data_IF_292970680080
#
_entry.id   IF_292970680080
#
_cell.length_a   1.000
_cell.length_b   1.000
_cell.length_c   1.000
_cell.angle_alpha   90.00
_cell.angle_beta   90.00
_cell.angle_gamma   90.00
#
_symmetry.space_group_name_H-M   'P 1'
#
loop_
_entity.id
_entity.type
_entity.pdbx_description
1 polymer ?
#
# COMPACT_ATOMS: atom_id res chain seq x y z
N UNK A 1 14.92 -29.51 -9.39
CA UNK A 1 14.13 -28.98 -10.00
C UNK A 1 13.79 -27.95 -8.46
N UNK A 2 13.92 -26.21 -9.36
CA UNK A 2 13.94 -25.31 -8.22
C UNK A 2 12.23 -25.40 -7.97
N UNK A 3 11.89 -25.60 -6.63
CA UNK A 3 10.50 -25.55 -6.81
C UNK A 3 10.05 -23.79 -6.52
N UNK A 4 9.77 -23.00 -7.82
CA UNK A 4 9.08 -21.82 -7.75
C UNK A 4 8.52 -21.45 -6.42
N UNK A 5 8.80 -20.67 -5.54
CA UNK A 5 7.95 -20.38 -4.18
C UNK A 5 6.89 -19.45 -4.99
N UNK A 6 6.18 -19.66 -4.74
CA UNK A 6 4.94 -18.54 -4.70
C UNK A 6 4.92 -17.81 -3.58
N UNK A 7 4.37 -16.66 -3.78
CA UNK A 7 4.06 -15.41 -2.85
C UNK A 7 2.98 -15.93 -2.20
N UNK A 8 1.67 -16.21 -3.42
CA UNK A 8 0.57 -16.35 -2.98
C UNK A 8 0.40 -17.65 -1.62
N UNK A 9 1.17 -18.36 -2.02
CA UNK A 9 1.15 -19.23 -1.34
C UNK A 9 1.84 -19.19 0.45
N UNK A 10 3.19 -18.55 0.45
CA UNK A 10 3.68 -17.64 1.30
C UNK A 10 2.34 -16.83 2.27
N UNK A 11 1.91 -15.90 1.55
CA UNK A 11 0.89 -14.99 2.51
C UNK A 11 -0.36 -15.68 2.69
N UNK A 12 -0.66 -16.22 1.83
CA UNK A 12 -2.48 -17.11 2.07
C UNK A 12 -1.23 -17.90 3.51
N UNK A 13 -0.76 -18.87 3.60
CA UNK A 13 -0.31 -19.81 4.82
C UNK A 13 0.26 -19.15 6.35
N UNK A 14 1.08 -17.26 5.84
CA UNK A 14 1.16 -16.69 6.92
C UNK A 14 -0.31 -15.93 7.61
N UNK A 15 -0.76 -15.71 6.65
CA UNK A 15 -2.21 -15.17 7.37
C UNK A 15 -3.46 -16.23 7.76
N UNK A 16 -3.16 -17.61 7.72
CA UNK A 16 -4.12 -18.50 7.46
C UNK A 16 -5.29 -18.54 6.75
N UNK A 17 -4.84 -17.81 5.67
CA UNK A 17 -6.32 -17.65 4.78
C UNK A 17 -6.49 -18.85 3.91
N UNK A 18 -7.45 -18.80 2.89
CA UNK A 18 -7.62 -19.94 1.93
C UNK A 18 -7.05 -19.66 0.43
N UNK A 19 -7.17 -18.23 0.13
CA UNK A 19 -6.84 -17.79 -0.79
C UNK A 19 -6.24 -16.39 -0.84
N UNK A 20 -5.88 -15.74 -1.49
CA UNK A 20 -5.11 -14.82 -1.72
C UNK A 20 -5.34 -13.99 -3.49
N UNK A 21 -5.50 -13.18 -3.78
CA UNK A 21 -5.78 -12.37 -5.25
C UNK A 21 -4.29 -11.82 -5.40
N UNK A 22 -4.01 -12.67 -6.49
CA UNK A 22 -2.83 -12.02 -7.63
C UNK A 22 -2.72 -10.80 -7.85
N UNK A 23 -1.84 -10.03 -7.66
CA UNK A 23 -1.90 -8.11 -9.20
C UNK A 23 -0.74 -7.99 -9.54
N UNK A 24 -0.12 -7.35 -10.30
CA UNK A 24 0.95 -6.75 -11.05
C UNK A 24 0.62 -5.77 -11.75
N UNK A 25 1.53 -4.74 -11.59
CA UNK A 25 1.57 -3.69 -12.30
C UNK A 25 3.10 -3.72 -12.69
N UNK A 26 3.43 -2.21 -13.51
CA UNK A 26 4.52 -1.91 -14.15
C UNK A 26 6.07 -2.43 -13.74
N UNK A 27 6.03 -2.46 -12.05
CA UNK A 27 7.35 -2.18 -10.92
C UNK A 27 6.50 -3.65 -9.83
N UNK A 28 5.75 -3.52 -9.55
CA UNK A 28 5.53 -4.91 -9.14
C UNK A 28 4.71 -5.78 -9.18
N UNK A 29 5.22 -6.69 -8.66
CA UNK A 29 4.30 -8.03 -9.03
C UNK A 29 4.36 -8.91 -7.11
N UNK A 30 2.80 -9.35 -6.96
CA UNK A 30 2.73 -9.50 -5.99
C UNK A 30 1.16 -10.41 -5.98
N UNK A 31 1.06 -10.39 -4.14
CA UNK A 31 -0.56 -10.89 -4.00
C UNK A 31 -1.08 -10.07 -2.96
N UNK A 32 -2.45 -9.98 -2.70
CA UNK A 32 -3.12 -9.68 -1.46
C UNK A 32 -4.00 -10.54 -0.54
N UNK A 33 -4.62 -10.21 0.67
CA UNK A 33 -5.07 -11.22 1.75
C UNK A 33 -6.48 -10.87 0.32
N UNK A 34 -7.38 -9.76 -0.04
CA UNK A 34 -8.53 -10.11 -0.82
C UNK A 34 -9.80 -9.14 0.50
N UNK A 35 -9.10 -8.70 1.12
CA UNK A 35 -9.69 -7.54 2.09
C UNK A 35 -10.15 -6.17 1.35
N UNK A 36 -11.47 -6.21 2.01
CA UNK A 36 -12.08 -4.63 1.30
C UNK A 36 -11.51 -3.68 2.11
N UNK A 37 -10.87 -2.50 1.16
CA UNK A 37 -10.12 -1.72 1.98
C UNK A 37 -9.08 -1.45 2.79
N UNK A 38 -8.45 -2.32 3.77
CA UNK A 38 -7.32 -2.52 4.55
C UNK A 38 -6.71 -3.99 3.82
N UNK A 39 -5.75 -4.00 3.08
CA UNK A 39 -5.02 -5.01 3.01
C UNK A 39 -3.76 -5.56 3.35
N UNK A 40 -3.78 -6.71 3.14
CA UNK A 40 -1.98 -7.45 3.59
C UNK A 40 -1.73 -7.81 1.87
N UNK A 41 -0.19 -6.72 1.52
CA UNK A 41 0.41 -7.24 0.54
C UNK A 41 1.52 -7.89 0.85
N UNK A 42 1.80 -9.25 -0.27
CA UNK A 42 3.31 -9.36 -0.26
C UNK A 42 3.60 -9.27 -1.47
N UNK A 43 4.75 -8.24 -2.09
CA UNK A 43 4.89 -7.94 -3.60
C UNK A 43 6.54 -7.39 -3.41
N UNK A 44 7.08 -8.26 -4.72
CA UNK A 44 8.01 -7.81 -5.03
C UNK A 44 8.16 -6.96 -6.17
N UNK A 45 9.34 -5.93 -6.09
CA UNK A 45 9.88 -4.89 -6.97
C UNK A 45 10.55 -5.25 -7.75
N UNK A 46 10.54 -5.51 -8.76
CA UNK A 46 11.15 -6.15 -10.01
C UNK A 46 12.20 -5.64 -10.11
N UNK A 47 12.57 -4.20 -9.74
CA UNK A 47 13.72 -3.25 -9.86
C UNK A 47 14.50 -3.45 -8.94
N UNK A 48 14.28 -3.74 -7.90
CA UNK A 48 15.22 -4.12 -6.92
C UNK A 48 15.44 -5.57 -6.16
N UNK A 49 14.71 -6.32 -6.94
CA UNK A 49 14.19 -7.69 -6.25
C UNK A 49 13.77 -7.84 -4.78
N UNK A 50 13.70 -6.51 -4.37
CA UNK A 50 13.47 -6.91 -2.39
C UNK A 50 11.95 -7.06 -2.50
N UNK A 51 11.21 -7.85 -1.89
CA UNK A 51 10.29 -8.41 -1.39
C UNK A 51 9.49 -7.55 0.01
N UNK A 52 8.60 -7.07 0.01
CA UNK A 52 7.72 -6.07 0.86
C UNK A 52 6.09 -6.92 1.23
N UNK A 53 6.18 -6.49 2.86
CA UNK A 53 4.92 -6.81 3.18
C UNK A 53 4.39 -5.92 3.69
N UNK A 54 3.52 -5.24 3.04
CA UNK A 54 2.67 -4.20 4.14
C UNK A 54 1.30 -3.77 4.26
N UNK A 55 0.74 -3.10 4.79
CA UNK A 55 -0.49 -3.03 4.95
C UNK A 55 -0.86 -1.85 3.83
N UNK A 56 -1.97 -2.08 3.34
CA UNK A 56 -2.13 -1.18 1.82
C UNK A 56 -3.90 -0.69 2.69
N UNK A 57 -3.78 0.60 1.96
CA UNK A 57 -4.68 1.62 1.86
C UNK A 57 -4.72 1.80 0.39
N UNK A 58 -6.17 1.29 0.14
CA UNK A 58 -6.60 1.40 -1.63
C UNK A 58 -7.79 1.96 -1.45
N UNK A 59 -7.65 3.61 -2.12
CA UNK A 59 -8.77 3.93 -2.82
C UNK A 59 -9.58 3.04 -3.70
N UNK A 60 -10.78 2.34 -3.05
CA UNK A 60 -11.20 1.90 -2.93
C UNK A 60 -12.20 1.52 -4.44
N UNK A 61 -12.23 0.18 -4.83
CA UNK A 61 -12.62 -0.24 -6.12
C UNK A 61 -14.37 0.39 -6.58
N UNK A 62 -14.75 0.17 -5.42
CA UNK A 62 -16.22 -0.15 -5.21
C UNK A 62 -17.08 0.48 -4.03
N UNK A 63 -17.96 1.12 -4.03
CA UNK A 63 -18.73 2.24 -2.86
C UNK A 63 -18.23 3.34 -2.60
N UNK A 64 -19.04 4.45 -2.32
CA UNK A 64 -19.14 5.80 -2.15
C UNK A 64 -18.37 6.33 -0.96
N UNK A 65 -18.15 5.42 -0.11
CA UNK A 65 -16.94 5.90 1.04
C UNK A 65 -16.02 5.47 0.96
N UNK A 66 -14.94 6.11 0.43
CA UNK A 66 -13.43 5.55 0.82
C UNK A 66 -12.78 4.70 1.48
N UNK A 67 -12.15 4.17 2.42
CA UNK A 67 -11.12 3.93 3.73
C UNK A 67 -10.41 4.95 3.78
N UNK A 68 -9.31 5.02 2.60
CA UNK A 68 -8.07 5.93 2.47
C UNK A 68 -9.03 7.34 2.56
N UNK A 69 -10.02 8.11 1.71
CA UNK A 69 -10.70 9.07 2.38
C UNK A 69 -11.04 9.26 3.60
N UNK A 70 -11.70 8.46 3.97
CA UNK A 70 -11.88 8.56 5.96
C UNK A 70 -10.97 8.65 6.72
N UNK A 71 -9.73 7.79 6.15
CA UNK A 71 -8.61 8.14 6.83
C UNK A 71 -7.87 9.49 7.04
N UNK A 72 -7.49 9.41 5.68
CA UNK A 72 -6.86 10.91 5.55
C UNK A 72 -7.87 12.65 6.23
N UNK A 73 -9.08 12.14 5.58
CA UNK A 73 -10.15 13.54 6.41
C UNK A 73 -9.87 13.58 8.28
N UNK A 74 -9.96 11.94 8.65
CA UNK A 74 -10.03 11.85 10.12
C UNK A 74 -8.55 12.50 10.41
N UNK A 75 -7.07 11.50 9.92
CA UNK A 75 -5.90 12.22 10.13
C UNK A 75 -5.73 13.53 10.45
N UNK A 76 -6.25 14.27 9.12
CA UNK A 76 -6.55 15.97 9.22
C UNK A 76 -7.14 16.67 10.46
N UNK A 77 -8.53 16.26 10.62
CA UNK A 77 -9.06 16.68 11.35
C UNK A 77 -9.10 16.62 12.95
N UNK A 78 -8.37 15.54 13.53
CA UNK A 78 -7.68 15.52 14.63
C UNK A 78 -6.25 15.26 14.78
N UNK A 79 -5.35 15.78 14.41
CA UNK A 79 -4.06 16.06 14.18
C UNK A 79 -3.38 15.40 15.76
N UNK A 80 -3.89 15.85 16.50
CA UNK A 80 -3.66 15.33 17.87
C UNK A 80 -3.54 14.01 18.62
N UNK A 81 -4.63 13.17 18.03
CA UNK A 81 -5.14 11.53 18.37
C UNK A 81 -4.61 10.85 17.27
N UNK A 82 -3.56 10.68 17.10
CA UNK A 82 -3.18 10.14 15.75
C UNK A 82 -2.82 8.89 15.94
N UNK A 83 -3.86 7.65 16.09
CA UNK A 83 -3.09 5.85 16.33
C UNK A 83 -2.67 5.91 15.11
N UNK A 84 -2.68 5.97 14.21
CA UNK A 84 -0.86 5.82 13.13
C UNK A 84 -0.11 6.34 13.10
N UNK A 85 -0.33 7.72 13.26
CA UNK A 85 1.43 8.32 13.76
C UNK A 85 2.12 8.11 14.72
N UNK A 86 1.42 7.71 15.82
CA UNK A 86 1.86 7.34 16.92
C UNK A 86 2.46 5.65 16.70
N UNK A 87 1.84 5.09 16.17
CA UNK A 87 2.85 3.74 16.01
C UNK A 87 3.05 3.60 14.74
N UNK A 88 3.35 4.46 13.75
CA UNK A 88 4.12 4.23 12.79
C UNK A 88 5.83 4.53 13.50
N UNK A 89 6.15 5.48 13.91
CA UNK A 89 7.54 6.23 14.41
C UNK A 89 7.70 4.66 15.03
N UNK A 90 7.54 4.40 15.85
CA UNK A 90 7.63 3.46 17.03
C UNK A 90 7.93 1.80 16.09
N UNK A 91 7.70 1.46 15.09
CA UNK A 91 7.48 0.24 13.95
C UNK A 91 9.29 0.46 13.20
N UNK A 92 10.32 0.22 13.93
CA UNK A 92 11.59 -0.15 13.07
C UNK A 92 11.44 -0.51 11.59
N UNK A 93 11.87 -0.24 11.11
CA UNK A 93 12.09 -0.49 9.86
C UNK A 93 11.24 -0.19 8.39
N UNK A 94 10.06 0.07 9.21
CA UNK A 94 8.84 0.48 8.71
C UNK A 94 8.93 1.41 7.56
N UNK A 95 8.91 1.66 5.99
CA UNK A 95 8.50 2.39 5.16
C UNK A 95 7.13 2.79 5.02
N UNK A 96 7.10 4.50 5.11
CA UNK A 96 5.73 4.93 4.82
C UNK A 96 5.74 5.22 2.92
N UNK A 97 4.75 4.62 2.33
CA UNK A 97 5.00 5.19 1.08
C UNK A 97 3.21 5.82 0.53
N UNK A 98 2.97 7.42 0.23
CA UNK A 98 1.76 7.85 -0.56
C UNK A 98 1.96 8.06 -1.85
N UNK A 99 1.32 7.27 -2.38
CA UNK A 99 1.97 7.15 -4.27
C UNK A 99 0.02 7.85 -4.35
N UNK A 100 0.37 8.42 -6.22
CA UNK A 100 -0.96 8.78 -6.88
C UNK A 100 -1.29 7.49 -7.43
N UNK A 101 -1.78 6.54 -7.74
CA UNK A 101 -2.20 5.55 -8.45
C UNK A 101 -3.07 5.61 -9.69
N UNK A 102 -2.86 5.54 -10.63
CA UNK A 102 -3.16 5.51 -11.79
C UNK A 102 -3.78 4.35 -12.66
N UNK A 103 -5.05 4.30 -13.06
CA UNK A 103 -6.04 3.15 -13.91
C UNK A 103 -5.80 3.28 -15.04
N UNK A 104 -5.00 2.84 -16.25
CA UNK A 104 -4.80 2.40 -17.53
C UNK A 104 -6.20 1.50 -17.82
N UNK A 105 -7.49 2.24 -18.78
CA UNK A 105 -8.63 1.16 -19.43
C UNK A 105 -8.97 0.11 -18.64
N UNK A 106 -9.44 0.67 -17.19
CA UNK A 106 -9.78 -0.02 -15.96
C UNK A 106 -9.53 -1.21 -15.64
N UNK A 107 -8.21 -1.67 -16.49
CA UNK A 107 -7.77 -3.04 -15.79
C UNK A 107 -6.16 -3.46 -15.42
N UNK A 108 -5.44 -2.34 -15.31
CA UNK A 108 -4.06 -1.72 -15.52
C UNK A 108 -4.13 -0.59 -14.81
N UNK A 109 -2.60 -0.86 -13.66
CA UNK A 109 -2.47 0.28 -12.60
C UNK A 109 -0.94 0.42 -13.74
N UNK A 110 -0.61 1.67 -13.64
CA UNK A 110 0.16 2.15 -13.96
C UNK A 110 1.10 3.02 -12.89
N UNK A 111 2.27 2.37 -12.35
CA UNK A 111 3.17 3.03 -11.65
C UNK A 111 4.06 4.05 -12.01
N UNK A 112 4.07 4.90 -11.64
CA UNK A 112 4.48 6.39 -12.22
C UNK A 112 5.13 6.47 -11.38
N UNK A 113 6.78 7.07 -11.22
CA UNK A 113 7.57 6.98 -10.16
C UNK A 113 7.20 8.62 -9.62
N UNK A 114 7.33 9.33 -10.83
CA UNK A 114 7.03 10.96 -10.12
C UNK A 114 5.55 10.88 -9.65
N UNK A 115 5.09 9.92 -9.26
CA UNK A 115 3.45 9.93 -8.80
C UNK A 115 3.73 9.69 -7.04
N UNK A 116 4.77 9.50 -6.65
CA UNK A 116 5.35 9.59 -5.27
C UNK A 116 4.78 10.86 -4.68
N UNK A 117 4.07 10.77 -3.87
CA UNK A 117 4.31 11.72 -2.49
C UNK A 117 4.64 12.38 -2.11
N UNK A 118 5.19 11.11 -1.36
CA UNK A 118 6.29 10.75 0.00
C UNK A 118 6.51 9.38 0.35
N UNK A 119 7.73 9.04 0.52
CA UNK A 119 8.39 7.65 0.89
C UNK A 119 9.45 7.82 1.45
N UNK A 120 8.92 7.33 2.51
CA UNK A 120 10.21 7.78 4.25
C UNK A 120 10.04 6.28 4.94
N UNK A 121 11.52 6.15 5.65
CA UNK A 121 11.05 5.78 7.55
C UNK A 121 10.34 5.96 7.80
N UNK A 122 9.01 5.35 8.38
CA UNK A 122 8.23 5.82 9.67
C UNK A 122 8.82 6.18 10.54
N UNK A 123 10.03 6.20 11.05
CA UNK A 123 10.75 6.86 12.35
C UNK A 123 10.84 8.32 11.79
N UNK A 124 10.96 8.65 10.64
CA UNK A 124 11.37 9.89 10.27
C UNK A 124 9.89 10.98 10.03
N UNK A 125 8.91 10.50 9.99
CA UNK A 125 7.96 10.94 10.40
C UNK A 125 7.45 12.07 11.31
N UNK A 126 7.44 13.30 10.82
CA UNK A 126 6.95 14.18 11.67
C UNK A 126 5.26 14.34 11.99
N UNK A 127 4.71 15.01 12.40
CA UNK A 127 3.34 15.37 12.51
C UNK A 127 3.12 16.46 11.40
N UNK A 128 4.37 17.19 10.98
CA UNK A 128 4.01 18.30 9.68
C UNK A 128 4.51 17.69 8.56
N UNK A 129 5.21 16.22 8.07
CA UNK A 129 4.71 15.66 7.19
C UNK A 129 4.12 14.96 7.09
N UNK A 130 3.31 14.47 8.29
CA UNK A 130 2.23 13.53 8.08
C UNK A 130 1.01 14.64 7.62
N UNK A 131 0.95 15.43 7.97
CA UNK A 131 -0.21 16.49 7.88
C UNK A 131 -0.09 17.04 6.49
N UNK A 132 1.01 17.29 6.03
CA UNK A 132 1.41 17.71 4.35
C UNK A 132 0.88 15.96 3.48
N UNK A 133 1.23 15.32 3.92
CA UNK A 133 1.05 13.75 3.41
C UNK A 133 -0.77 13.75 3.09
N UNK A 134 -1.01 13.70 4.32
CA UNK A 134 -2.86 14.05 3.94
C UNK A 134 -3.41 14.40 3.57
N UNK A 135 -3.22 16.13 3.48
CA UNK A 135 -3.79 16.65 2.40
C UNK A 135 -3.16 16.79 0.95
N UNK A 136 -1.95 16.15 0.43
CA UNK A 136 -1.78 15.85 -0.97
C UNK A 136 -2.20 14.48 -1.22
N UNK A 137 -2.65 13.79 -0.30
CA UNK A 137 -3.49 12.14 -0.48
C UNK A 137 -5.03 12.86 -1.06
N UNK A 138 -5.52 13.64 -0.35
CA UNK A 138 -6.83 14.55 -0.19
C UNK A 138 -7.37 14.86 -1.76
N UNK A 139 -6.36 15.58 -1.96
CA UNK A 139 -6.29 16.60 -3.30
C UNK A 139 -6.52 15.81 -4.38
N UNK A 140 -5.95 14.18 -4.46
CA UNK A 140 -5.91 13.46 -5.51
C UNK A 140 -7.25 12.98 -5.55
N UNK A 141 -8.38 13.01 -4.48
CA UNK A 141 -9.70 12.61 -4.86
C UNK A 141 -10.57 13.43 -5.94
N UNK A 142 -10.95 13.59 -6.20
CA UNK A 142 -12.49 14.36 -6.66
C UNK A 142 -13.70 14.65 -5.52
N UNK A 143 -14.35 14.80 -6.23
CA UNK A 143 -16.04 15.31 -5.23
C UNK A 143 -16.19 14.26 -5.00
N UNK A 144 -16.71 14.55 -3.35
CA UNK A 144 -17.09 13.22 -2.49
C UNK A 144 -16.43 11.99 -2.46
N UNK A 145 -14.95 12.58 -2.46
CA UNK A 145 -14.17 11.35 -2.34
C UNK A 145 -13.91 10.05 -3.61
N UNK A 146 -14.54 10.89 -4.69
CA UNK A 146 -14.78 9.72 -6.02
C UNK A 146 -12.96 9.99 -6.95
N UNK A 147 -12.73 8.93 -7.50
CA UNK A 147 -11.38 9.28 -8.27
C UNK A 147 -11.48 10.49 -8.86
N UNK A 148 -9.96 10.92 -8.55
CA UNK A 148 -9.10 12.51 -9.49
C UNK A 148 -9.46 11.85 -10.89
N UNK A 149 -9.20 13.08 -11.54
CA UNK A 149 -8.62 12.32 -13.25
C UNK A 149 -7.74 13.34 -13.61
N UNK A 150 -6.72 12.75 -14.17
CA UNK A 150 -5.65 14.06 -14.40
C UNK A 150 -4.96 13.55 -15.51
N UNK A 151 -4.58 14.49 -16.26
CA UNK A 151 -3.61 14.74 -17.91
C UNK A 151 -2.35 13.94 -18.00
N UNK A 152 -2.03 12.65 -18.28
CA UNK A 152 -1.01 12.08 -17.80
C UNK A 152 -0.21 11.61 -19.07
N UNK A 153 1.27 11.77 -19.31
CA UNK A 153 2.18 11.66 -20.46
C UNK A 153 2.77 10.40 -20.29
N UNK A 154 2.26 9.43 -20.11
CA UNK A 154 3.22 8.06 -19.60
C UNK A 154 4.66 7.99 -20.56
N UNK A 155 5.69 7.44 -20.34
CA UNK A 155 7.19 7.35 -20.54
C UNK A 155 6.75 6.21 -22.25
N UNK A 156 7.16 6.79 -23.16
CA UNK A 156 6.76 6.08 -24.49
C UNK A 156 5.27 6.56 -25.35
N UNK A 157 4.51 7.06 -24.85
CA UNK A 157 2.95 7.22 -25.37
C UNK A 157 3.25 8.79 -26.47
N UNK A 158 2.48 8.10 -27.09
CA UNK A 158 2.36 9.18 -28.41
C UNK A 158 1.69 10.64 -28.14
N UNK A 159 0.83 10.74 -27.28
CA UNK A 159 -0.48 11.77 -26.80
C UNK A 159 -0.55 11.25 -24.80
N UNK A 160 -0.79 12.43 -24.20
CA UNK A 160 -1.57 12.48 -22.93
C UNK A 160 -2.72 11.69 -22.92
N UNK A 161 -3.15 10.93 -21.92
CA UNK A 161 -4.43 10.42 -21.53
C UNK A 161 -4.92 10.81 -20.19
N UNK A 162 -6.06 10.80 -20.36
CA UNK A 162 -6.78 11.44 -18.76
C UNK A 162 -6.89 10.16 -18.24
N UNK A 163 -6.34 10.04 -16.96
CA UNK A 163 -6.43 8.89 -16.08
C UNK A 163 -6.97 8.71 -14.66
N UNK A 164 -8.07 7.69 -14.54
CA UNK A 164 -8.30 7.76 -13.09
C UNK A 164 -7.37 7.80 -12.14
N UNK A 165 -7.27 9.04 -10.75
CA UNK A 165 -6.24 9.04 -9.94
C UNK A 165 -6.56 8.31 -8.93
N UNK A 166 -6.17 7.74 -7.63
CA UNK A 166 -6.64 7.50 -6.59
C UNK A 166 -5.00 7.74 -5.95
N UNK A 167 -5.23 8.14 -4.50
CA UNK A 167 -4.07 7.94 -3.60
C UNK A 167 -3.98 6.52 -2.85
N UNK A 168 -2.77 6.20 -2.51
CA UNK A 168 -2.76 4.48 -2.19
C UNK A 168 -1.35 4.66 -0.96
N UNK A 169 -1.92 4.41 0.03
CA UNK A 169 -1.07 4.14 1.20
C UNK A 169 -0.73 3.00 1.08
N UNK A 170 0.90 2.89 1.88
CA UNK A 170 1.44 1.36 2.28
C UNK A 170 2.15 1.92 3.63
N UNK A 171 2.33 1.13 4.75
CA UNK A 171 3.32 0.57 5.49
C UNK A 171 3.90 -0.31 5.18
N UNK A 172 5.04 -0.72 5.21
CA UNK A 172 5.58 -2.04 4.95
C UNK A 172 7.23 -2.27 5.44
N UNK A 173 7.65 -3.48 5.35
CA UNK A 173 8.50 -3.93 6.10
C UNK A 173 9.63 -4.99 4.89
N UNK A 174 10.43 -4.56 4.91
CA UNK A 174 11.08 -5.61 3.60
C UNK A 174 11.34 -6.72 4.45
N UNK A 175 10.72 -7.68 3.83
CA UNK A 175 11.10 -9.41 4.57
C UNK A 175 12.20 -10.24 3.86
N UNK A 176 12.69 -9.41 2.49
CA UNK A 176 13.66 -10.17 2.09
C UNK A 176 14.55 -9.47 1.26
N UNK A 177 15.69 -9.53 0.68
CA UNK A 177 16.08 -8.51 -0.94
C UNK A 177 16.63 -10.09 -1.36
N UNK A 178 16.66 -11.46 -1.39
CA UNK A 178 17.31 -12.57 -1.93
C UNK A 178 15.99 -13.57 -1.50
N UNK A 179 15.93 -14.57 -2.51
CA UNK A 179 14.55 -15.46 -2.11
C UNK A 179 15.61 -16.29 -1.08
N UNK A 180 14.29 -16.73 0.06
CA UNK A 180 14.55 -17.39 1.58
C UNK A 180 14.73 -18.83 0.84
N UNK A 181 15.45 -19.19 1.20
CA UNK A 181 16.37 -21.09 1.61
C UNK A 181 14.98 -21.86 0.84
N UNK A 182 14.46 -21.42 1.49
CA UNK A 182 12.86 -23.02 2.13
C UNK A 182 11.63 -21.57 1.66
N UNK A 183 10.27 -22.23 1.33
CA UNK A 183 9.23 -21.96 1.47
C UNK A 183 8.81 -21.71 3.07
N UNK A 184 9.23 -22.79 4.20
CA UNK A 184 9.48 -22.09 5.50
C UNK A 184 9.66 -21.49 6.46
N UNK A 185 11.06 -20.89 5.83
CA UNK A 185 11.80 -19.68 5.92
C UNK A 185 11.30 -18.58 5.28
N UNK A 186 10.76 -18.51 4.09
CA UNK A 186 9.84 -17.22 3.70
C UNK A 186 8.54 -17.45 4.40
N UNK A 187 7.76 -18.40 4.64
CA UNK A 187 6.45 -18.21 5.68
C UNK A 187 6.62 -17.28 6.91
N UNK A 188 8.01 -18.03 7.84
CA UNK A 188 8.01 -17.63 9.05
C UNK A 188 8.97 -16.15 8.91
N UNK A 189 9.17 -15.61 8.15
CA UNK A 189 9.82 -13.83 7.98
C UNK A 189 8.72 -13.41 7.46
N UNK A 190 7.49 -13.81 6.50
CA UNK A 190 6.38 -13.33 6.64
C UNK A 190 5.61 -12.78 7.71
N UNK A 191 5.38 -13.92 8.29
CA UNK A 191 4.66 -13.84 9.89
C UNK A 191 5.36 -12.94 10.92
N UNK A 192 6.48 -13.21 11.28
CA UNK A 192 7.11 -11.97 11.74
C UNK A 192 7.15 -10.59 11.44
N UNK A 193 6.86 -10.46 10.34
CA UNK A 193 6.99 -9.14 9.71
C UNK A 193 5.37 -8.83 9.66
N UNK A 194 4.38 -9.44 9.68
CA UNK A 194 3.18 -9.12 9.80
C UNK A 194 2.78 -8.89 11.64
N UNK A 195 3.20 -9.61 12.51
CA UNK A 195 3.56 -9.16 13.83
C UNK A 195 4.05 -7.70 14.18
N UNK A 196 4.84 -7.34 13.25
CA UNK A 196 5.32 -5.92 13.35
C UNK A 196 4.39 -5.24 12.91
N UNK A 197 4.05 -5.38 12.03
CA UNK A 197 2.37 -4.55 11.57
C UNK A 197 1.35 -4.37 11.76
N UNK A 198 0.99 -5.66 12.53
CA UNK A 198 -0.53 -5.40 13.29
C UNK A 198 -1.10 -4.68 14.12
N UNK A 199 -0.33 -4.08 14.97
CA UNK A 199 -0.67 -2.48 15.52
C UNK A 199 -1.31 -1.50 14.70
N UNK A 200 -0.60 -1.57 13.27
CA UNK A 200 -0.77 -0.61 12.28
C UNK A 200 -1.95 -0.78 11.76
N UNK A 201 -2.22 -1.92 11.00
CA UNK A 201 -3.52 -2.83 10.51
C UNK A 201 -4.34 -2.45 11.16
N UNK A 202 -4.56 -3.29 12.39
CA UNK A 202 -5.41 -2.71 13.91
C UNK A 202 -6.35 -1.80 13.83
N UNK A 203 -5.41 -0.66 14.28
CA UNK A 203 -5.62 1.09 14.21
C UNK A 203 -5.90 1.74 13.19
N UNK A 204 -5.87 1.04 11.71
CA UNK A 204 -6.41 1.45 10.63
C UNK A 204 -7.55 0.80 10.35
N UNK A 205 -7.86 -0.19 10.77
CA UNK A 205 -9.07 -1.20 10.50
C UNK A 205 -10.51 -0.58 11.55
N UNK A 206 -9.69 -0.53 12.39
CA UNK A 206 -10.53 0.53 13.60
C UNK A 206 -10.97 1.66 12.96
N UNK A 207 -10.28 2.58 12.68
CA UNK A 207 -10.30 3.94 12.47
C UNK A 207 -11.51 4.28 10.75
N UNK A 208 -11.44 2.89 10.03
CA UNK A 208 -12.24 2.75 9.41
C UNK A 208 -13.71 2.36 9.96
N UNK A 209 -13.71 1.44 10.85
CA UNK A 209 -15.18 0.86 10.75
C UNK A 209 -15.73 1.97 11.63
N UNK A 210 -15.84 3.10 11.90
CA UNK A 210 -16.44 4.27 12.92
C UNK A 210 -16.71 5.33 11.69
#
# INVERSE_FOLDING_TARGET
MSQVISLGRILAKALGVSSVTPFSDDRYSGCHDGAAGVQWHLATDRVTGETWLAVNLEGLKYGRERPIARLLQRELARPAVLGVLHLLPRAKDVVVHLTRDAWVSGRRRAYIEEWTIERRPASELTRDIWSRMMTEGLECLGPAGARGRRLVTRAGAAAPEMLDVVPHLTAGLRVWSALPASPHEAVALVATARAHLEPVHEVVVDRLSY
#
